data_IF_455591673721
#
_entry.id   IF_455591673721
#
_cell.length_a   1.000
_cell.length_b   1.000
_cell.length_c   1.000
_cell.angle_alpha   90.00
_cell.angle_beta   90.00
_cell.angle_gamma   90.00
#
_symmetry.space_group_name_H-M   'P 1'
#
loop_
_entity.id
_entity.type
_entity.pdbx_description
1 polymer ?
#
# COMPACT_ATOMS: atom_id res chain seq x y z
N UNK A 1 9.75 -15.97 8.40
CA UNK A 1 9.17 -15.45 7.71
C UNK A 1 7.77 -16.05 7.05
N UNK A 2 6.93 -15.34 6.91
CA UNK A 2 5.62 -15.73 5.99
C UNK A 2 5.95 -15.46 4.89
N UNK A 3 4.94 -16.46 3.81
CA UNK A 3 4.37 -15.73 2.37
C UNK A 3 3.56 -14.98 1.90
N UNK A 4 3.28 -14.17 3.39
CA UNK A 4 2.18 -13.01 2.89
C UNK A 4 1.49 -12.70 4.38
N UNK A 5 0.58 -11.45 3.85
CA UNK A 5 -0.07 -10.92 5.08
C UNK A 5 -0.92 -11.88 5.58
N UNK A 6 -2.05 -12.43 5.16
CA UNK A 6 -2.77 -13.17 5.17
C UNK A 6 -2.30 -14.41 7.14
N UNK A 7 -1.47 -15.94 6.22
CA UNK A 7 -0.48 -16.15 7.22
C UNK A 7 -0.17 -15.23 8.37
N UNK A 8 0.67 -14.10 8.29
CA UNK A 8 1.18 -13.39 9.57
C UNK A 8 0.31 -13.13 10.57
N UNK A 9 -0.79 -12.51 9.92
CA UNK A 9 -2.06 -12.02 10.60
C UNK A 9 -2.91 -12.92 11.36
N UNK A 10 -2.91 -14.31 10.68
CA UNK A 10 -3.58 -15.87 11.79
C UNK A 10 -2.48 -16.12 12.92
N UNK A 11 -1.28 -15.53 12.49
CA UNK A 11 0.16 -16.00 13.80
C UNK A 11 -0.03 -14.93 14.38
N UNK A 12 -0.17 -14.08 14.19
CA UNK A 12 -0.35 -12.73 15.49
C UNK A 12 -1.40 -13.01 16.32
N UNK A 13 -2.88 -13.25 15.68
CA UNK A 13 -4.23 -13.76 16.16
C UNK A 13 -3.91 -15.21 16.99
N UNK A 14 -3.08 -15.79 17.02
CA UNK A 14 -2.92 -17.10 17.77
C UNK A 14 -1.24 -16.94 18.84
N UNK A 15 -0.73 -15.50 18.83
CA UNK A 15 0.01 -15.44 19.85
C UNK A 15 1.26 -16.05 19.67
N UNK A 16 1.64 -16.64 18.56
CA UNK A 16 2.73 -17.03 18.04
C UNK A 16 3.93 -16.02 17.58
N UNK A 17 3.63 -14.30 17.21
CA UNK A 17 4.42 -13.66 17.39
C UNK A 17 3.52 -12.22 17.59
N UNK A 18 4.51 -11.60 18.27
CA UNK A 18 4.03 -10.29 19.10
C UNK A 18 3.57 -9.06 18.57
N UNK A 19 3.82 -9.00 17.08
CA UNK A 19 3.73 -7.72 16.17
C UNK A 19 3.87 -8.35 14.60
N UNK A 20 3.20 -7.35 13.78
CA UNK A 20 3.40 -7.65 12.44
C UNK A 20 2.92 -6.33 11.41
N UNK A 21 4.03 -5.87 10.61
CA UNK A 21 3.47 -5.20 9.68
C UNK A 21 2.86 -5.76 8.44
N UNK A 22 1.65 -4.65 7.93
CA UNK A 22 0.59 -5.18 6.99
C UNK A 22 -0.14 -4.15 6.87
N UNK A 23 -1.02 -3.96 5.92
CA UNK A 23 -1.77 -3.27 5.08
C UNK A 23 -3.43 -3.16 5.65
N UNK A 24 -3.79 -2.11 5.64
CA UNK A 24 -5.09 -2.07 5.85
C UNK A 24 -6.15 -2.96 5.20
N UNK A 25 -6.35 -3.56 4.77
CA UNK A 25 -7.44 -4.29 3.80
C UNK A 25 -7.13 -6.15 4.78
N UNK A 26 -6.13 -6.09 5.16
CA UNK A 26 -5.87 -7.45 5.76
C UNK A 26 -6.03 -7.31 7.60
N UNK A 27 -6.20 -6.50 8.21
CA UNK A 27 -6.08 -6.08 9.35
C UNK A 27 -7.68 -5.48 9.56
N UNK A 28 -8.18 -4.78 9.01
CA UNK A 28 -9.25 -4.07 9.54
C UNK A 28 -10.49 -4.26 10.16
N UNK A 29 -11.04 -5.62 9.34
CA UNK A 29 -11.97 -6.43 10.31
C UNK A 29 -11.48 -6.91 11.89
N UNK A 30 -10.13 -7.52 11.60
CA UNK A 30 -9.71 -7.77 13.24
C UNK A 30 -9.52 -6.11 14.19
N UNK A 31 -8.92 -5.24 13.80
CA UNK A 31 -9.57 -3.64 14.32
C UNK A 31 -10.86 -3.55 14.93
N UNK A 32 -11.95 -3.90 13.77
CA UNK A 32 -13.27 -3.07 14.56
C UNK A 32 -13.63 -4.80 15.38
N UNK A 33 -13.51 -5.97 15.09
CA UNK A 33 -13.44 -6.82 16.02
C UNK A 33 -12.88 -6.26 17.93
N UNK A 34 -12.09 -5.74 17.67
CA UNK A 34 -11.17 -5.37 18.88
C UNK A 34 -9.84 -6.47 19.44
N UNK A 35 -9.83 -7.51 18.44
CA UNK A 35 -8.81 -8.45 17.82
C UNK A 35 -7.59 -8.36 18.06
N UNK A 36 -7.62 -7.00 17.41
CA UNK A 36 -5.93 -6.21 17.09
C UNK A 36 -6.13 -5.33 17.34
N UNK A 37 -4.99 -4.40 17.50
CA UNK A 37 -4.36 -3.39 17.77
C UNK A 37 -3.72 -2.53 16.81
N UNK A 38 -4.02 -1.57 16.25
CA UNK A 38 -3.00 -1.10 15.55
C UNK A 38 -2.23 0.22 16.23
N UNK A 39 -0.57 0.16 16.26
CA UNK A 39 0.43 0.72 16.88
C UNK A 39 0.40 2.53 16.28
N UNK A 40 0.70 2.10 14.90
CA UNK A 40 1.33 3.14 14.05
C UNK A 40 0.99 3.12 12.49
N UNK A 41 0.98 3.66 11.85
CA UNK A 41 0.89 3.55 10.36
C UNK A 41 1.71 4.15 9.34
N UNK A 42 2.27 4.28 8.40
CA UNK A 42 3.38 5.14 7.24
C UNK A 42 3.16 5.77 6.73
N UNK A 43 2.01 5.58 6.29
CA UNK A 43 1.21 7.04 5.48
C UNK A 43 1.51 8.37 5.88
N UNK A 44 1.18 9.42 4.63
CA UNK A 44 1.89 10.75 5.42
C UNK A 44 0.83 11.61 5.93
N UNK A 45 -0.61 10.92 5.86
CA UNK A 45 -1.59 11.21 6.69
C UNK A 45 -2.45 10.73 6.92
N UNK A 46 -3.57 11.38 7.50
CA UNK A 46 -4.76 10.76 7.99
C UNK A 46 -5.65 9.49 7.39
N UNK A 47 -5.27 8.21 7.93
CA UNK A 47 -6.28 7.13 7.17
C UNK A 47 -7.70 7.07 8.00
N UNK A 48 -8.92 7.39 6.68
CA UNK A 48 -9.80 7.57 7.26
C UNK A 48 -10.47 6.36 7.67
N UNK A 49 -10.53 5.28 7.20
CA UNK A 49 -11.04 4.45 8.31
C UNK A 49 -10.46 3.70 9.44
N UNK A 50 -9.31 4.42 9.99
CA UNK A 50 -8.78 4.29 11.15
C UNK A 50 -8.24 5.69 11.78
N UNK A 51 -8.55 6.51 12.24
CA UNK A 51 -8.66 7.88 12.02
C UNK A 51 -7.77 8.14 13.45
N UNK A 52 -7.81 7.75 14.21
CA UNK A 52 -6.64 7.67 15.47
C UNK A 52 -5.95 6.90 15.61
N UNK A 53 -5.27 6.71 14.67
CA UNK A 53 -4.25 5.85 14.45
C UNK A 53 -2.88 6.76 13.99
N UNK A 54 -1.98 7.15 14.90
CA UNK A 54 -0.70 7.69 14.49
C UNK A 54 0.14 7.62 13.72
N UNK A 55 0.64 8.20 12.41
CA UNK A 55 1.40 8.30 11.58
C UNK A 55 2.83 7.99 12.55
N UNK A 56 3.75 7.00 11.54
CA UNK A 56 5.11 6.64 12.54
C UNK A 56 5.55 8.58 12.33
N UNK A 57 5.34 9.42 11.72
CA UNK A 57 5.98 10.63 11.88
C UNK A 57 5.46 11.31 13.08
N UNK A 58 4.27 11.39 13.09
CA UNK A 58 3.62 11.77 14.54
C UNK A 58 4.34 11.56 15.72
N UNK A 59 4.86 9.82 15.73
CA UNK A 59 5.20 9.45 16.67
C UNK A 59 7.19 9.96 16.75
N UNK A 60 7.40 10.81 16.16
CA UNK A 60 8.63 11.43 16.04
C UNK A 60 9.71 10.60 14.98
N UNK A 61 9.25 9.28 14.24
CA UNK A 61 10.16 8.83 13.53
C UNK A 61 9.89 9.12 12.01
N UNK A 62 10.98 9.03 11.48
CA UNK A 62 11.51 9.90 10.03
C UNK A 62 11.19 8.43 8.93
N UNK A 63 10.24 7.82 9.40
CA UNK A 63 9.92 6.86 8.11
C UNK A 63 8.31 6.80 7.82
N UNK A 64 8.38 6.51 6.31
CA UNK A 64 7.64 6.36 5.20
C UNK A 64 7.39 5.55 4.53
N UNK A 65 6.43 4.73 4.03
CA UNK A 65 6.24 3.75 3.45
C UNK A 65 4.59 3.57 2.69
N UNK A 66 4.26 3.36 1.89
CA UNK A 66 3.07 3.09 0.60
C UNK A 66 3.23 1.74 -0.03
N UNK A 67 2.67 1.30 0.39
CA UNK A 67 2.34 -0.08 -0.22
C UNK A 67 1.29 0.70 -1.95
N UNK A 68 1.88 -0.14 -2.79
CA UNK A 68 1.24 0.72 -4.07
C UNK A 68 1.04 -0.96 -4.96
N UNK A 69 0.16 -0.52 -6.04
CA UNK A 69 -0.15 -1.20 -7.17
C UNK A 69 -0.30 -0.57 -8.43
N UNK A 70 0.20 -0.83 -9.12
CA UNK A 70 0.42 -0.41 -10.78
C UNK A 70 -0.03 -1.25 -11.88
N UNK A 71 -0.34 -0.81 -12.97
CA UNK A 71 -0.54 -1.13 -14.60
C UNK A 71 0.29 -1.27 -15.16
N UNK A 72 1.33 -2.41 -15.88
CA UNK A 72 2.35 -2.27 -16.57
C UNK A 72 1.76 -2.94 -17.61
N UNK A 73 2.16 -2.14 -19.13
CA UNK A 73 2.30 -3.10 -20.36
C UNK A 73 3.69 -3.12 -21.25
N UNK A 74 4.08 -4.74 -21.80
CA UNK A 74 5.00 -4.67 -22.18
C UNK A 74 5.67 -3.47 -23.37
N UNK A 75 7.47 -3.07 -23.11
CA UNK A 75 7.57 -1.87 -24.10
C UNK A 75 7.27 -1.93 -25.22
N UNK A 76 7.23 -3.03 -26.19
CA UNK A 76 6.72 -3.03 -27.35
C UNK A 76 5.33 -3.09 -27.66
N UNK A 77 4.76 -2.59 -27.06
CA UNK A 77 3.27 -2.22 -27.10
C UNK A 77 2.59 -0.98 -28.36
N UNK A 78 2.02 -1.56 -28.84
CA UNK A 78 1.40 -0.53 -30.13
C UNK A 78 0.66 0.69 -29.30
N UNK A 79 1.21 2.00 -29.71
CA UNK A 79 0.93 3.26 -28.56
C UNK A 79 -1.04 3.31 -28.84
N UNK A 80 -1.48 2.59 -30.25
CA UNK A 80 -2.90 2.88 -29.60
C UNK A 80 -3.36 1.78 -28.99
N UNK A 81 -3.04 1.04 -28.56
CA UNK A 81 -2.91 -0.33 -27.26
C UNK A 81 -3.06 0.44 -26.10
N UNK A 82 -1.79 0.66 -26.40
CA UNK A 82 -1.49 1.51 -25.14
C UNK A 82 -2.48 2.53 -24.38
N UNK A 83 -3.02 3.52 -25.30
CA UNK A 83 -3.73 4.62 -24.99
C UNK A 83 -4.91 4.04 -24.29
N UNK A 84 -5.92 3.24 -25.39
CA UNK A 84 -6.99 2.44 -24.62
C UNK A 84 -6.54 1.92 -23.16
N UNK A 85 -5.84 0.88 -23.16
CA UNK A 85 -5.58 0.34 -21.56
C UNK A 85 -5.58 1.58 -20.67
N UNK A 86 -4.42 2.54 -21.15
CA UNK A 86 -4.67 3.77 -20.15
C UNK A 86 -5.54 4.76 -19.82
N UNK A 87 -6.86 4.84 -20.94
CA UNK A 87 -7.55 5.44 -20.70
C UNK A 87 -9.07 4.33 -20.07
N UNK A 88 -9.20 3.10 -20.27
CA UNK A 88 -9.60 2.54 -19.41
C UNK A 88 -9.40 2.20 -17.94
N UNK A 89 -8.00 2.30 -17.44
CA UNK A 89 -7.43 2.26 -16.23
C UNK A 89 -7.86 3.74 -15.53
N UNK A 90 -8.00 4.49 -16.01
CA UNK A 90 -8.46 6.33 -15.66
C UNK A 90 -10.17 5.87 -15.06
N UNK A 91 -10.48 5.12 -16.44
CA UNK A 91 -12.06 5.44 -16.54
C UNK A 91 -12.09 4.63 -15.31
N UNK A 92 -11.46 3.09 -14.79
CA UNK A 92 -11.48 2.50 -13.73
C UNK A 92 -11.23 3.11 -11.99
N UNK A 93 -10.54 4.09 -12.29
CA UNK A 93 -10.16 4.72 -11.03
C UNK A 93 -11.11 5.93 -10.41
N UNK A 94 -11.60 6.21 -11.85
CA UNK A 94 -13.04 7.05 -11.56
C UNK A 94 -14.31 6.76 -10.76
N UNK A 95 -14.22 4.88 -11.52
CA UNK A 95 -15.61 4.04 -11.27
C UNK A 95 -15.79 4.55 -9.86
N UNK A 96 -17.51 4.55 -8.99
CA UNK A 96 -17.91 4.70 -7.71
C UNK A 96 -17.92 3.70 -7.25
N UNK A 97 -17.94 2.05 -7.83
CA UNK A 97 -17.75 0.88 -7.56
C UNK A 97 -16.47 0.39 -7.20
N UNK A 98 -15.69 0.63 -7.86
CA UNK A 98 -13.99 0.52 -7.53
C UNK A 98 -13.66 1.80 -6.66
N UNK A 99 -13.84 2.41 -6.53
CA UNK A 99 -13.97 3.52 -5.41
C UNK A 99 -14.05 2.75 -4.02
N UNK A 100 -15.64 2.57 -4.18
CA UNK A 100 -16.24 2.12 -2.55
C UNK A 100 -15.56 0.75 -2.23
N UNK A 101 -15.04 0.13 -3.43
CA UNK A 101 -14.41 -1.61 -2.92
C UNK A 101 -13.39 -1.42 -2.22
N UNK A 102 -12.38 0.01 -2.81
CA UNK A 102 -10.90 -0.11 -2.13
C UNK A 102 -11.24 0.72 -0.86
N UNK A 103 -12.15 1.43 -0.50
CA UNK A 103 -12.66 2.67 0.47
C UNK A 103 -12.47 1.89 1.67
N UNK A 104 -13.42 0.63 1.34
CA UNK A 104 -14.10 -0.28 2.04
C UNK A 104 -13.48 -1.10 2.75
N UNK A 105 -12.10 -1.38 2.07
CA UNK A 105 -11.27 -2.13 2.45
C UNK A 105 -10.15 -1.39 3.14
N UNK A 106 -10.29 -0.40 3.64
CA UNK A 106 -9.85 0.68 4.68
C UNK A 106 -8.23 1.27 3.91
N UNK A 107 -8.44 1.01 2.43
CA UNK A 107 -7.35 1.54 1.40
C UNK A 107 -7.97 2.61 1.05
N UNK A 108 -6.57 4.08 0.99
CA UNK A 108 -6.59 5.49 -0.03
C UNK A 108 -6.51 5.00 -1.77
N UNK A 109 -7.31 5.85 -2.96
CA UNK A 109 -7.03 5.62 -3.99
C UNK A 109 -6.48 6.84 -4.31
N UNK A 110 -4.82 6.53 -4.80
CA UNK A 110 -4.56 7.96 -4.90
C UNK A 110 -4.00 7.13 -6.63
N UNK A 111 -4.71 7.52 -7.70
CA UNK A 111 -4.62 7.28 -8.82
C UNK A 111 -3.67 8.41 -9.30
N UNK A 112 -2.58 7.44 -9.58
CA UNK A 112 -1.76 8.33 -11.04
C UNK A 112 -1.24 8.23 -12.39
N UNK A 113 -1.83 8.87 -12.83
CA UNK A 113 -1.72 8.48 -14.77
C UNK A 113 0.10 8.36 -15.00
N UNK A 114 0.08 7.33 -15.94
CA UNK A 114 1.19 7.40 -16.97
C UNK A 114 2.21 8.30 -16.67
N UNK A 115 2.49 9.31 -16.62
CA UNK A 115 3.42 10.24 -16.95
C UNK A 115 3.94 10.16 -15.35
N UNK A 116 3.02 10.55 -14.46
CA UNK A 116 3.11 10.91 -12.60
C UNK A 116 3.37 9.66 -12.28
N UNK A 117 2.77 8.53 -12.58
CA UNK A 117 3.32 7.14 -11.96
C UNK A 117 4.84 6.75 -12.32
N UNK A 118 5.10 6.50 -13.69
CA UNK A 118 6.79 6.27 -13.79
C UNK A 118 7.43 7.47 -12.94
N UNK A 119 7.67 8.74 -12.82
CA UNK A 119 8.01 9.45 -11.95
C UNK A 119 8.60 8.95 -10.27
N UNK A 120 7.16 8.63 -9.74
CA UNK A 120 6.76 7.91 -8.67
C UNK A 120 7.53 6.66 -8.50
N UNK A 121 7.34 6.04 -9.18
CA UNK A 121 7.94 4.36 -9.59
C UNK A 121 9.80 4.29 -9.55
N UNK A 122 10.02 5.47 -10.74
CA UNK A 122 11.14 5.90 -10.39
C UNK A 122 12.51 6.27 -9.24
N UNK A 123 11.56 7.29 -8.47
CA UNK A 123 12.24 7.98 -7.50
C UNK A 123 11.35 6.81 -6.12
N UNK A 124 10.73 5.94 -6.25
CA UNK A 124 10.34 5.01 -5.38
C UNK A 124 11.00 3.82 -5.17
N UNK A 125 11.57 3.19 -6.26
CA UNK A 125 12.78 2.33 -6.77
C UNK A 125 14.26 2.76 -6.02
N UNK A 126 14.18 3.99 -6.60
CA UNK A 126 15.98 3.84 -6.09
C UNK A 126 15.74 4.63 -4.53
N UNK A 127 14.88 5.14 -3.77
CA UNK A 127 14.78 5.17 -2.61
C UNK A 127 14.45 3.49 -1.75
N UNK A 128 14.24 2.40 -2.51
CA UNK A 128 13.90 1.48 -2.17
C UNK A 128 15.28 0.86 -2.00
N UNK A 129 15.87 0.86 -2.72
CA UNK A 129 17.36 0.34 -3.16
C UNK A 129 18.18 1.04 -2.62
N UNK A 130 18.12 2.22 -2.03
CA UNK A 130 19.17 2.59 -0.88
C UNK A 130 18.53 2.47 0.73
N UNK A 131 17.27 2.30 1.19
CA UNK A 131 16.83 1.74 1.97
C UNK A 131 17.39 0.49 1.94
N UNK A 132 17.48 -0.71 1.63
CA UNK A 132 17.85 -2.23 1.09
C UNK A 132 19.63 -1.99 1.98
N UNK A 133 19.80 -1.19 0.76
CA UNK A 133 21.45 -0.93 0.87
C UNK A 133 21.86 -0.33 2.23
N UNK A 134 21.38 0.58 3.28
CA UNK A 134 21.67 0.63 4.67
C UNK A 134 21.45 -0.24 5.50
N UNK A 135 20.41 -1.29 5.25
CA UNK A 135 19.90 -2.59 6.33
C UNK A 135 21.23 -3.83 5.98
N UNK A 136 21.62 -3.84 4.99
CA UNK A 136 22.69 -4.85 4.96
C UNK A 136 21.93 -6.05 4.29
N UNK A 137 20.71 -5.83 3.39
CA UNK A 137 20.04 -6.91 2.52
C UNK A 137 20.17 -7.11 1.43
N UNK A 138 21.53 -6.94 0.90
CA UNK A 138 21.62 -6.72 -0.83
C UNK A 138 21.78 -8.06 -1.36
N UNK A 139 20.93 -8.70 -1.18
CA UNK A 139 21.53 -9.76 -2.16
C UNK A 139 19.88 -10.28 -2.50
#
# INVERSE_FOLDING_TARGET
>A
PFTGAGPAVVALLGGQIDAVSSGPATVLQHVKAGKLRVLAQWGTGKLASMPDVPTLKDSGYNAEYAQWSGLFIPAATPEPVAQRLRAAAVAAAQDPKVRDVINNAGSPILFMDSPEFEKYVAADAKRMADVVKKIGKVE
#
